data_IF_756664171263
#
_entry.id   IF_756664171263
#
_cell.length_a   1.000
_cell.length_b   1.000
_cell.length_c   1.000
_cell.angle_alpha   90.00
_cell.angle_beta   90.00
_cell.angle_gamma   90.00
#
_symmetry.space_group_name_H-M   'P 1'
#
loop_
_entity.id
_entity.type
_entity.pdbx_description
1 polymer ?
#
# COMPACT_ATOMS: atom_id res chain seq x y z
N UNK A 1 14.94 -6.25 11.00
CA UNK A 1 15.32 -4.96 10.72
C UNK A 1 14.88 -5.10 9.14
N UNK A 2 15.23 -6.68 8.91
CA UNK A 2 14.95 -7.49 7.29
C UNK A 2 14.05 -7.02 6.84
N UNK A 3 12.68 -7.87 8.08
CA UNK A 3 11.18 -7.59 7.53
C UNK A 3 10.29 -6.12 7.31
N UNK A 4 11.24 -5.39 7.46
CA UNK A 4 10.98 -3.51 7.55
C UNK A 4 11.22 -3.04 5.81
N UNK A 5 12.40 -3.41 5.85
CA UNK A 5 13.11 -2.87 4.12
C UNK A 5 12.51 -3.80 3.13
N UNK A 6 12.00 -4.92 3.44
CA UNK A 6 11.60 -5.63 2.50
C UNK A 6 9.89 -4.99 2.38
N UNK A 7 9.39 -4.15 3.36
CA UNK A 7 8.16 -4.48 3.15
C UNK A 7 7.55 -2.44 2.86
N UNK A 8 8.48 -2.23 3.34
CA UNK A 8 9.33 -0.56 3.02
C UNK A 8 9.14 -0.54 1.57
N UNK A 9 10.05 -1.82 0.77
CA UNK A 9 10.29 -1.30 -0.52
C UNK A 9 8.96 -1.93 -1.55
N UNK A 10 8.11 -2.62 -0.80
CA UNK A 10 6.80 -2.85 -1.69
C UNK A 10 6.24 -1.66 -1.50
N UNK A 11 5.65 -0.76 -0.57
CA UNK A 11 5.16 0.36 -0.41
C UNK A 11 6.05 1.73 -1.57
N UNK A 12 7.02 1.68 -1.09
CA UNK A 12 7.94 2.65 -1.67
C UNK A 12 7.87 2.69 -3.15
N UNK A 13 7.74 1.10 -3.84
CA UNK A 13 7.61 0.49 -5.34
C UNK A 13 5.91 0.80 -5.68
N UNK A 14 5.44 0.96 -5.12
CA UNK A 14 3.47 1.44 -4.97
C UNK A 14 3.61 2.98 -5.74
N UNK A 15 4.41 3.74 -4.29
CA UNK A 15 4.47 4.97 -4.26
C UNK A 15 5.02 5.74 -5.54
N UNK A 16 6.49 5.15 -5.98
CA UNK A 16 6.74 5.50 -7.28
C UNK A 16 5.67 5.31 -8.64
N UNK A 17 5.33 4.25 -8.77
CA UNK A 17 4.39 3.75 -9.95
C UNK A 17 3.00 4.81 -10.22
N UNK A 18 2.68 5.10 -8.58
CA UNK A 18 2.01 5.95 -8.66
C UNK A 18 2.02 7.12 -9.02
N UNK A 19 3.26 7.97 -8.56
CA UNK A 19 3.77 8.64 -8.89
C UNK A 19 4.14 9.21 -10.43
N UNK A 20 4.75 8.21 -11.14
CA UNK A 20 4.76 7.81 -12.67
C UNK A 20 2.93 7.83 -13.44
N UNK A 21 1.88 7.58 -12.88
CA UNK A 21 1.05 7.02 -13.38
C UNK A 21 0.04 8.75 -13.08
N UNK A 22 0.52 9.43 -12.03
CA UNK A 22 -0.05 10.65 -12.04
C UNK A 22 0.66 11.95 -12.56
N UNK A 23 2.13 11.98 -12.67
CA UNK A 23 2.59 12.72 -14.08
C UNK A 23 2.02 12.16 -15.55
N UNK A 24 1.56 11.20 -15.86
CA UNK A 24 1.09 10.95 -17.14
C UNK A 24 -0.24 11.56 -17.06
N UNK A 25 -1.10 11.30 -15.80
CA UNK A 25 -2.45 12.05 -15.62
C UNK A 25 -2.36 13.28 -16.32
N UNK A 26 -1.38 14.42 -15.50
CA UNK A 26 -1.33 16.18 -16.00
C UNK A 26 -1.10 15.87 -17.26
N UNK A 27 -0.06 15.41 -17.63
CA UNK A 27 0.27 15.24 -19.28
C UNK A 27 -0.68 15.41 -20.35
N UNK A 28 -2.01 14.29 -19.57
CA UNK A 28 -2.91 14.17 -20.50
C UNK A 28 -4.25 14.95 -20.25
N UNK A 29 -4.08 16.45 -20.26
CA UNK A 29 -4.81 17.33 -20.19
C UNK A 29 -6.81 17.33 -21.41
N UNK A 30 -6.47 16.83 -22.22
CA UNK A 30 -7.33 17.19 -23.36
C UNK A 30 -8.32 15.78 -23.55
N UNK A 31 -7.67 14.69 -22.80
CA UNK A 31 -8.53 13.23 -23.30
C UNK A 31 -9.30 12.65 -22.08
N UNK A 32 -10.54 11.96 -22.14
CA UNK A 32 -11.33 11.65 -20.67
C UNK A 32 -11.04 10.32 -20.09
N UNK A 33 -9.53 9.79 -20.82
CA UNK A 33 -8.50 8.74 -20.03
C UNK A 33 -8.26 9.55 -19.35
N UNK A 34 -8.23 10.60 -18.61
CA UNK A 34 -7.24 11.32 -17.27
C UNK A 34 -7.95 10.56 -16.37
N UNK A 35 -9.33 10.45 -16.12
CA UNK A 35 -10.01 9.66 -15.15
C UNK A 35 -9.83 7.62 -15.06
N UNK A 36 -9.11 7.46 -16.03
CA UNK A 36 -8.81 6.02 -15.76
C UNK A 36 -7.55 6.07 -14.76
N UNK A 37 -6.50 7.19 -15.13
CA UNK A 37 -5.45 7.06 -14.75
C UNK A 37 -5.62 7.71 -13.08
N UNK A 38 -6.54 8.52 -13.19
CA UNK A 38 -6.62 9.00 -11.38
C UNK A 38 -7.08 7.85 -10.92
N UNK A 39 -8.04 6.75 -11.39
CA UNK A 39 -8.59 5.21 -11.22
C UNK A 39 -7.28 4.86 -10.35
N UNK A 40 -6.32 4.70 -11.86
CA UNK A 40 -5.11 3.86 -11.78
C UNK A 40 -4.62 4.34 -9.98
N UNK A 41 -4.00 5.66 -9.54
CA UNK A 41 -3.45 6.02 -8.59
C UNK A 41 -4.32 5.39 -7.35
N UNK A 42 -5.78 6.25 -7.22
CA UNK A 42 -6.56 5.48 -6.46
C UNK A 42 -6.41 3.97 -6.27
N UNK A 43 -6.26 3.15 -7.23
CA UNK A 43 -5.98 1.80 -7.39
C UNK A 43 -4.90 1.73 -6.55
N UNK A 44 -3.59 2.48 -6.33
CA UNK A 44 -2.39 1.98 -5.72
C UNK A 44 -1.84 2.80 -4.34
N UNK A 45 -2.98 4.03 -3.85
CA UNK A 45 -3.42 4.06 -2.91
C UNK A 45 -4.25 3.34 -2.09
N UNK A 46 -5.34 2.21 -2.34
CA UNK A 46 -5.95 1.41 -2.14
C UNK A 46 -5.32 0.08 -1.69
N UNK A 47 -4.27 -0.53 -1.81
CA UNK A 47 -3.07 -1.55 -1.80
C UNK A 47 -2.34 -0.98 -0.71
N UNK A 48 -2.05 0.41 -1.07
CA UNK A 48 -1.14 0.33 0.38
C UNK A 48 -2.06 0.17 1.70
N UNK A 49 -3.15 0.95 1.59
CA UNK A 49 -4.13 0.90 2.68
C UNK A 49 -4.21 -0.72 3.34
N UNK A 50 -4.45 -1.32 2.09
CA UNK A 50 -4.58 -2.99 2.48
C UNK A 50 -3.30 -3.65 3.14
N UNK A 51 -2.14 -3.47 2.19
CA UNK A 51 -1.12 -3.84 3.29
C UNK A 51 -1.25 -3.37 4.55
N UNK A 52 -1.10 -2.27 5.25
CA UNK A 52 -0.84 -1.53 6.42
C UNK A 52 -2.14 -2.06 6.96
N UNK A 53 -3.41 -2.45 6.31
CA UNK A 53 -3.90 -2.86 6.94
C UNK A 53 -3.90 -4.76 7.60
N UNK A 54 -3.39 -5.55 6.75
CA UNK A 54 -2.74 -6.40 6.74
C UNK A 54 -1.91 -6.63 7.75
N UNK A 55 -0.98 -5.96 7.42
CA UNK A 55 0.27 -5.63 8.60
C UNK A 55 -0.38 -5.86 10.23
N UNK A 56 -1.31 -4.66 10.29
CA UNK A 56 -1.84 -4.39 11.73
C UNK A 56 -2.75 -5.60 12.20
N UNK A 57 -3.49 -6.62 11.06
CA UNK A 57 -4.22 -7.18 11.56
C UNK A 57 -3.16 -8.49 12.13
N UNK A 58 -1.92 -9.12 11.40
CA UNK A 58 -1.17 -10.21 11.51
C UNK A 58 -0.68 -9.90 13.12
N UNK A 59 0.01 -8.43 13.61
CA UNK A 59 0.14 -7.95 14.28
C UNK A 59 -0.37 -8.05 15.85
N UNK A 60 -1.57 -8.07 15.79
CA UNK A 60 -2.45 -8.11 16.27
C UNK A 60 -2.97 -9.44 16.78
N UNK A 61 -2.95 -10.71 15.86
CA UNK A 61 -2.94 -11.60 16.17
C UNK A 61 -1.69 -12.45 17.16
N UNK A 62 -0.52 -11.84 16.83
CA UNK A 62 0.59 -12.34 17.51
C UNK A 62 0.43 -12.06 18.48
N UNK A 63 -0.37 -10.57 18.89
CA UNK A 63 0.13 -10.09 20.21
C UNK A 63 -1.02 -11.10 21.03
N UNK A 64 -2.03 -11.74 20.55
CA UNK A 64 -3.25 -12.37 21.18
C UNK A 64 -2.47 -13.52 21.57
N UNK A 65 -1.99 -14.13 20.27
CA UNK A 65 -0.93 -15.75 20.57
C UNK A 65 0.10 -15.29 21.50
N UNK A 66 0.53 -14.21 21.72
CA UNK A 66 1.79 -13.91 22.78
C UNK A 66 0.88 -14.18 24.44
N UNK A 67 -0.07 -13.50 24.74
CA UNK A 67 -1.08 -13.15 25.52
C UNK A 67 -1.35 -14.80 26.43
N UNK A 68 -1.79 -15.52 25.21
CA UNK A 68 -2.76 -16.54 25.31
C UNK A 68 -1.59 -17.72 25.89
N UNK A 69 -0.02 -17.67 25.72
CA UNK A 69 0.70 -18.69 25.74
C UNK A 69 1.61 -18.21 27.28
N UNK A 70 1.31 -16.51 27.70
CA UNK A 70 1.63 -16.29 28.92
C UNK A 70 0.78 -16.65 29.90
N UNK A 71 -0.78 -17.17 29.65
CA UNK A 71 -1.82 -17.18 30.52
C UNK A 71 -1.39 -18.70 30.98
N UNK A 72 -1.00 -19.69 30.19
CA UNK A 72 -1.22 -20.97 30.03
C UNK A 72 0.60 -21.58 30.99
#
# INVERSE_FOLDING_TARGET
>A
MLRAYLNYGLIASVVVWAAIIGVMAYRLHESPWRWAFVGLVFCGGLTIAVILWIKKYVDRLNEAEEKRERSL
#
